data_IF_969975240678
#
_entry.id   IF_969975240678
#
_cell.length_a   1.000
_cell.length_b   1.000
_cell.length_c   1.000
_cell.angle_alpha   90.00
_cell.angle_beta   90.00
_cell.angle_gamma   90.00
#
_symmetry.space_group_name_H-M   'P 1'
#
loop_
_entity.id
_entity.type
_entity.pdbx_description
1 polymer ?
#
# COMPACT_ATOMS: atom_id res chain seq x y z
N UNK A 1 5.47 7.19 -3.39
CA UNK A 1 5.64 6.24 -4.63
C UNK A 1 6.54 7.01 -5.96
N UNK A 2 6.37 8.19 -6.25
CA UNK A 2 7.04 8.69 -7.39
C UNK A 2 8.66 8.38 -7.13
N UNK A 3 9.44 8.73 -6.39
CA UNK A 3 10.66 8.86 -5.85
C UNK A 3 11.01 7.15 -6.94
N UNK A 4 10.63 6.34 -5.81
CA UNK A 4 10.90 5.05 -5.90
C UNK A 4 10.35 4.54 -7.76
N UNK A 5 9.33 4.78 -8.13
CA UNK A 5 9.19 4.55 -9.62
C UNK A 5 9.81 5.63 -10.63
N UNK A 6 10.25 7.27 -10.57
CA UNK A 6 11.20 7.30 -11.24
C UNK A 6 12.64 6.82 -11.13
N UNK A 7 13.56 6.47 -9.61
CA UNK A 7 14.58 5.25 -9.91
C UNK A 7 14.23 4.02 -11.01
N UNK A 8 12.71 3.51 -10.84
CA UNK A 8 12.99 2.21 -11.43
C UNK A 8 12.92 2.45 -12.97
N UNK A 9 12.81 3.69 -13.17
CA UNK A 9 12.11 3.93 -14.73
C UNK A 9 14.15 4.51 -15.31
N UNK A 10 14.93 5.12 -14.42
CA UNK A 10 16.15 5.42 -14.74
C UNK A 10 17.17 4.16 -14.75
N UNK A 11 16.38 3.12 -13.65
CA UNK A 11 17.31 1.80 -13.63
C UNK A 11 17.39 1.07 -14.60
N UNK A 12 15.92 1.15 -15.53
CA UNK A 12 15.57 -0.02 -16.83
C UNK A 12 15.90 1.48 -18.00
N UNK A 13 17.11 2.37 -17.73
CA UNK A 13 17.29 3.01 -18.77
C UNK A 13 15.74 3.89 -19.74
N UNK A 14 14.89 3.72 -19.26
CA UNK A 14 13.80 4.54 -20.10
C UNK A 14 13.74 6.17 -19.55
N UNK A 15 12.99 6.55 -20.18
CA UNK A 15 12.46 7.82 -19.91
C UNK A 15 11.30 8.08 -18.51
N UNK A 16 11.56 9.16 -18.04
CA UNK A 16 10.66 8.99 -16.85
C UNK A 16 9.11 9.39 -17.11
N UNK A 17 7.90 9.58 -17.57
CA UNK A 17 7.08 9.91 -17.87
C UNK A 17 6.65 11.47 -16.84
N UNK A 18 6.53 12.61 -17.37
CA UNK A 18 5.78 13.69 -16.46
C UNK A 18 4.83 13.33 -15.65
N UNK A 19 3.58 12.30 -15.41
CA UNK A 19 2.96 12.52 -14.68
C UNK A 19 3.58 10.63 -13.60
N UNK A 20 4.73 10.21 -13.88
CA UNK A 20 5.37 9.38 -12.58
C UNK A 20 6.03 10.17 -11.62
N UNK A 21 6.30 12.07 -11.93
CA UNK A 21 6.53 12.76 -10.86
C UNK A 21 5.61 13.78 -10.40
N UNK A 22 5.55 13.43 -8.53
CA UNK A 22 4.27 14.38 -8.20
C UNK A 22 5.71 14.94 -7.05
N UNK A 23 5.86 16.23 -7.37
CA UNK A 23 6.58 17.03 -6.38
C UNK A 23 6.40 16.73 -5.08
N UNK A 24 5.11 16.75 -4.57
CA UNK A 24 4.86 16.53 -2.78
C UNK A 24 5.64 15.30 -2.50
N UNK A 25 5.48 14.32 -3.67
CA UNK A 25 5.90 12.94 -2.75
C UNK A 25 7.95 12.71 -2.95
N UNK A 26 8.25 13.43 -4.40
CA UNK A 26 9.35 13.33 -3.96
C UNK A 26 10.12 14.47 -2.79
N UNK A 27 9.41 15.43 -2.67
CA UNK A 27 10.35 16.29 -1.44
C UNK A 27 9.38 15.54 -0.42
N UNK A 28 8.83 14.86 0.23
CA UNK A 28 8.52 14.05 1.33
C UNK A 28 9.05 12.72 1.31
N UNK A 29 9.71 12.09 0.62
CA UNK A 29 10.45 10.92 0.34
C UNK A 29 11.76 11.15 0.93
N UNK A 30 12.09 12.03 1.28
CA UNK A 30 13.36 12.23 2.37
C UNK A 30 13.03 12.67 3.44
N UNK A 31 14.44 12.40 4.72
CA UNK A 31 14.14 12.06 5.82
C UNK A 31 14.41 13.89 5.97
N UNK A 32 14.06 14.43 6.78
CA UNK A 32 14.25 16.05 6.80
C UNK A 32 14.49 15.90 8.72
N UNK A 33 15.83 16.94 9.33
CA UNK A 33 15.00 17.34 10.25
C UNK A 33 14.65 17.94 11.53
N UNK A 34 13.13 17.48 10.58
CA UNK A 34 11.96 18.78 10.86
C UNK A 34 11.95 18.29 12.68
N UNK A 35 11.49 19.39 13.41
CA UNK A 35 11.22 19.51 14.68
C UNK A 35 9.50 18.84 15.05
N UNK A 36 9.61 18.11 15.61
CA UNK A 36 7.80 17.66 16.02
C UNK A 36 6.99 19.14 16.29
N UNK A 37 5.35 19.14 16.77
CA UNK A 37 4.94 19.66 17.41
C UNK A 37 5.39 19.67 18.77
N UNK A 38 5.39 20.66 19.56
CA UNK A 38 5.55 20.76 20.76
C UNK A 38 4.16 20.74 21.64
N UNK A 39 4.53 20.25 23.32
CA UNK A 39 2.81 20.24 24.14
C UNK A 39 1.63 19.79 23.17
N UNK A 40 1.10 20.37 23.80
CA UNK A 40 -0.70 19.85 23.27
C UNK A 40 -1.09 19.67 22.06
N UNK A 41 -0.50 20.44 20.74
CA UNK A 41 -0.48 20.89 19.60
C UNK A 41 -0.48 19.29 18.47
N UNK A 42 -1.29 19.67 18.04
CA UNK A 42 -1.26 18.25 17.07
C UNK A 42 -0.24 18.73 15.78
N UNK A 43 -0.53 19.88 15.36
CA UNK A 43 0.57 20.25 13.92
C UNK A 43 1.46 21.36 14.20
N UNK A 44 2.65 21.63 13.77
CA UNK A 44 3.74 22.59 13.78
C UNK A 44 3.86 23.03 12.28
N UNK A 45 3.84 24.25 11.95
CA UNK A 45 4.13 25.13 10.90
C UNK A 45 5.15 25.55 11.09
N UNK A 46 6.03 25.89 9.66
CA UNK A 46 7.10 26.26 9.48
C UNK A 46 7.43 26.81 8.11
N UNK A 47 7.39 28.28 7.61
CA UNK A 47 7.73 28.45 6.55
C UNK A 47 9.08 29.34 6.52
N UNK A 48 10.00 28.98 4.80
CA UNK A 48 10.98 30.03 4.92
C UNK A 48 11.01 29.86 3.21
N UNK A 49 11.58 31.47 2.98
CA UNK A 49 11.56 31.83 1.45
C UNK A 49 12.64 31.82 1.43
N UNK A 50 13.30 31.45 -0.34
CA UNK A 50 14.40 31.27 -0.67
C UNK A 50 14.51 32.12 -1.98
N UNK A 51 15.74 32.30 -2.98
CA UNK A 51 15.88 32.20 -4.40
C UNK A 51 15.16 31.32 -5.51
N UNK A 52 14.72 31.09 -6.16
CA UNK A 52 14.35 30.42 -6.93
C UNK A 52 15.31 29.69 -8.17
N UNK A 53 16.35 29.01 -8.14
CA UNK A 53 17.13 28.52 -9.01
C UNK A 53 16.72 28.86 -10.35
N UNK A 54 15.78 28.77 -10.76
CA UNK A 54 15.65 27.93 -12.67
C UNK A 54 14.28 29.54 -13.00
N UNK A 55 13.68 30.91 -11.80
CA UNK A 55 13.51 31.91 -12.18
C UNK A 55 13.80 33.00 -11.74
N UNK A 56 12.91 34.00 -11.53
CA UNK A 56 13.28 35.35 -10.81
C UNK A 56 12.48 35.16 -9.92
N UNK A 57 11.67 34.63 -9.20
CA UNK A 57 10.52 34.35 -9.00
C UNK A 57 11.28 34.14 -7.16
N UNK A 58 10.61 34.05 -6.18
CA UNK A 58 10.90 33.41 -4.73
C UNK A 58 10.78 31.87 -4.75
N UNK A 59 11.20 31.18 -3.93
CA UNK A 59 10.09 29.74 -3.72
C UNK A 59 9.57 30.00 -2.06
N UNK A 60 8.50 29.64 -1.60
CA UNK A 60 8.03 29.56 -0.23
C UNK A 60 7.76 28.32 -0.23
N UNK A 61 8.58 28.21 1.09
CA UNK A 61 8.37 26.15 1.61
C UNK A 61 7.71 26.72 2.87
N UNK A 62 6.69 25.71 2.82
CA UNK A 62 5.27 25.19 3.79
C UNK A 62 5.60 24.20 4.32
N UNK A 63 6.62 24.04 5.56
CA UNK A 63 6.23 22.95 6.64
C UNK A 63 5.32 22.35 7.29
N UNK A 64 3.97 21.54 7.22
CA UNK A 64 3.19 20.99 7.90
C UNK A 64 3.41 19.74 8.83
N UNK A 65 4.27 19.51 10.02
CA UNK A 65 4.65 18.30 10.33
C UNK A 65 3.22 17.96 11.58
N UNK A 66 2.83 16.55 11.04
CA UNK A 66 1.77 16.09 12.56
C UNK A 66 3.11 15.53 13.98
N UNK A 67 1.96 15.60 14.82
CA UNK A 67 2.54 14.96 16.04
C UNK A 67 2.34 13.41 15.60
N UNK A 68 3.58 12.47 15.75
CA UNK A 68 4.00 11.21 15.69
C UNK A 68 3.12 10.34 16.69
N UNK A 69 2.06 9.66 16.15
CA UNK A 69 1.49 8.63 16.73
C UNK A 69 2.00 8.13 18.08
N UNK A 70 1.72 7.69 19.72
CA UNK A 70 1.98 6.45 20.21
C UNK A 70 1.38 5.20 19.60
N UNK A 71 2.55 4.69 19.39
CA UNK A 71 1.76 3.11 19.13
C UNK A 71 1.36 2.60 19.98
N UNK A 72 1.61 2.78 21.11
CA UNK A 72 0.35 2.11 22.40
C UNK A 72 -1.12 2.65 22.37
N UNK A 73 -1.38 3.71 21.64
CA UNK A 73 -2.83 3.88 21.74
C UNK A 73 -3.23 3.77 20.38
N UNK A 74 -2.59 3.35 19.34
CA UNK A 74 -2.85 2.56 18.34
C UNK A 74 -4.01 2.38 18.30
N UNK A 75 -5.49 2.13 17.98
CA UNK A 75 -6.23 1.39 17.93
C UNK A 75 -6.07 -0.16 17.36
N UNK A 76 -6.58 -1.12 17.65
CA UNK A 76 -6.56 -2.53 17.18
C UNK A 76 -6.73 -2.87 15.67
N UNK A 77 -5.78 -3.18 14.96
CA UNK A 77 -6.08 -3.36 13.38
C UNK A 77 -6.84 -4.81 12.66
N UNK A 78 -7.50 -5.02 11.64
CA UNK A 78 -8.30 -5.67 10.84
C UNK A 78 -7.30 -5.54 9.69
N UNK A 79 -6.43 -6.46 8.86
CA UNK A 79 -6.16 -6.39 8.14
C UNK A 79 -5.81 -7.93 6.90
N UNK A 80 -6.14 -7.53 6.03
CA UNK A 80 -6.79 -8.41 5.37
C UNK A 80 -5.74 -7.95 4.17
N UNK A 81 -5.06 -9.16 3.46
CA UNK A 81 -3.75 -9.29 2.57
C UNK A 81 -3.88 -9.96 1.43
N UNK A 82 -4.67 -9.56 0.31
CA UNK A 82 -5.41 -9.62 -1.11
C UNK A 82 -4.01 -9.51 -1.85
N UNK A 83 -3.46 -10.86 -1.88
CA UNK A 83 -1.84 -10.83 -2.81
C UNK A 83 -2.01 -11.36 -4.37
N UNK A 84 -1.90 -10.98 -5.42
CA UNK A 84 -1.56 -11.50 -6.59
C UNK A 84 -0.70 -12.72 -6.35
N UNK A 85 -1.02 -13.84 -6.97
CA UNK A 85 -0.20 -14.72 -7.07
C UNK A 85 -0.32 -15.23 -8.46
N UNK A 86 -0.87 -14.78 -9.51
CA UNK A 86 -0.53 -14.73 -10.71
C UNK A 86 1.03 -15.40 -11.55
N UNK A 87 0.91 -16.12 -12.72
CA UNK A 87 2.09 -16.27 -12.89
C UNK A 87 3.18 -15.22 -13.46
N UNK A 88 2.86 -14.13 -13.85
CA UNK A 88 3.25 -12.70 -13.59
C UNK A 88 4.36 -12.45 -12.40
N UNK A 89 4.01 -13.12 -11.64
CA UNK A 89 4.12 -12.94 -10.20
C UNK A 89 5.49 -13.85 -9.91
N UNK A 90 5.89 -14.47 -10.90
CA UNK A 90 7.28 -15.19 -10.87
C UNK A 90 8.76 -14.84 -11.16
N UNK A 91 8.69 -13.45 -10.89
CA UNK A 91 9.78 -12.79 -10.79
C UNK A 91 10.39 -12.13 -9.34
N UNK A 92 11.56 -12.13 -9.30
CA UNK A 92 12.38 -11.85 -7.78
C UNK A 92 12.11 -10.48 -7.41
N UNK A 93 11.44 -9.23 -7.89
CA UNK A 93 11.15 -8.22 -7.44
C UNK A 93 9.47 -7.35 -7.50
N UNK A 94 9.04 -9.40 -7.84
CA UNK A 94 7.16 -9.41 -7.29
C UNK A 94 7.13 -10.00 -6.46
N UNK A 95 6.05 -11.47 -6.32
CA UNK A 95 5.83 -12.32 -5.35
C UNK A 95 7.48 -12.52 -4.14
N UNK A 96 8.34 -12.62 -4.72
CA UNK A 96 9.67 -12.65 -3.31
C UNK A 96 9.41 -11.53 -2.82
N UNK A 97 9.85 -10.48 -3.39
CA UNK A 97 9.82 -9.21 -2.45
C UNK A 97 8.49 -8.70 -1.54
N UNK A 98 7.46 -9.02 -2.06
CA UNK A 98 5.86 -8.92 -1.80
C UNK A 98 6.44 -9.79 -0.05
N UNK A 99 6.90 -11.10 -0.01
CA UNK A 99 6.64 -11.83 0.84
C UNK A 99 7.83 -11.46 1.58
N UNK A 100 8.69 -10.73 1.26
CA UNK A 100 9.90 -10.29 2.60
C UNK A 100 8.95 -8.96 3.24
N UNK A 101 8.56 -7.71 2.14
CA UNK A 101 7.57 -6.85 2.75
C UNK A 101 6.98 -7.35 3.72
N UNK A 102 5.41 -8.14 3.28
CA UNK A 102 4.85 -8.81 4.61
C UNK A 102 5.27 -9.30 5.41
N UNK A 103 6.15 -9.92 5.33
CA UNK A 103 6.95 -10.15 6.53
C UNK A 103 7.77 -9.03 7.52
N UNK A 104 8.42 -8.64 7.53
CA UNK A 104 8.62 -7.00 7.74
C UNK A 104 7.06 -6.42 8.27
N UNK A 105 6.10 -6.63 7.83
CA UNK A 105 4.90 -5.88 8.53
C UNK A 105 4.20 -6.69 9.39
N UNK A 106 4.43 -8.32 9.73
CA UNK A 106 4.20 -9.18 10.10
C UNK A 106 5.01 -8.89 11.42
N UNK A 107 6.58 -8.62 11.36
CA UNK A 107 7.32 -8.73 12.88
C UNK A 107 6.78 -7.60 13.26
N UNK A 108 5.53 -6.59 12.69
CA UNK A 108 5.34 -5.05 13.90
C UNK A 108 4.13 -5.43 14.23
N UNK A 109 3.45 -6.67 14.05
CA UNK A 109 2.44 -7.15 14.36
C UNK A 109 2.42 -7.31 15.98
N UNK A 110 0.94 -6.37 16.55
CA UNK A 110 0.48 -6.82 18.08
C UNK A 110 -0.75 -7.85 18.26
N UNK A 111 -0.29 -8.48 19.44
CA UNK A 111 -1.12 -9.47 19.78
C UNK A 111 -2.80 -9.29 19.39
N UNK A 112 -3.29 -7.93 19.70
CA UNK A 112 -4.62 -7.34 19.33
C UNK A 112 -4.75 -6.99 17.73
N UNK A 113 -3.98 -7.46 17.18
CA UNK A 113 -4.12 -7.03 15.36
C UNK A 113 -4.27 -8.18 14.96
N UNK A 114 -5.20 -8.51 13.99
CA UNK A 114 -5.91 -9.56 13.28
C UNK A 114 -4.96 -9.39 11.89
N UNK A 115 -4.37 -10.47 10.81
CA UNK A 115 -4.89 -10.80 10.03
C UNK A 115 -5.16 -11.92 9.15
N UNK A 116 -5.33 -11.30 7.80
CA UNK A 116 -5.89 -12.62 6.89
C UNK A 116 -5.12 -12.90 5.22
N UNK A 117 -5.26 -13.70 4.89
CA UNK A 117 -4.54 -13.91 3.39
C UNK A 117 -5.54 -14.19 2.77
N UNK A 118 -5.59 -13.22 1.69
CA UNK A 118 -6.95 -13.95 0.33
C UNK A 118 -5.57 -13.63 -0.87
N UNK A 119 -5.45 -14.55 -2.20
CA UNK A 119 -4.96 -15.01 -3.05
C UNK A 119 -5.99 -14.95 -4.13
N UNK A 120 -5.65 -14.42 -5.26
CA UNK A 120 -5.71 -14.68 -6.50
C UNK A 120 -5.09 -14.75 -7.77
N UNK A 121 -5.17 -14.63 -8.64
CA UNK A 121 -4.17 -15.18 -9.78
C UNK A 121 -4.07 -16.83 -10.33
N UNK A 122 -4.07 -17.89 -9.06
CA UNK A 122 -3.69 -18.65 -9.31
C UNK A 122 -4.83 -19.83 -8.43
N UNK A 123 -4.86 -20.41 -7.25
CA UNK A 123 -5.65 -21.22 -6.34
C UNK A 123 -6.18 -19.65 -5.66
N UNK A 124 -7.65 -19.50 -5.94
CA UNK A 124 -8.17 -18.38 -5.07
C UNK A 124 -9.44 -18.52 -3.86
N UNK A 125 -9.13 -17.91 -3.14
CA UNK A 125 -9.68 -17.76 -2.04
C UNK A 125 -9.03 -17.32 -0.67
N UNK A 126 -9.70 -17.43 0.55
CA UNK A 126 -8.79 -17.40 2.06
C UNK A 126 -7.68 -18.75 1.87
N UNK A 127 -6.88 -17.70 1.55
CA UNK A 127 -5.23 -18.84 2.05
C UNK A 127 -5.08 -18.51 3.19
N UNK A 128 -5.15 -17.91 4.18
CA UNK A 128 -5.14 -17.61 5.65
C UNK A 128 -6.18 -17.37 6.47
N UNK A 129 -6.53 -18.12 7.11
CA UNK A 129 -7.72 -17.68 8.04
C UNK A 129 -7.47 -16.31 9.12
N UNK A 130 -8.52 -15.61 9.57
CA UNK A 130 -8.27 -14.64 10.50
C UNK A 130 -7.58 -15.16 11.74
N UNK A 131 -6.13 -14.18 11.80
CA UNK A 131 -5.36 -15.07 12.82
C UNK A 131 -4.82 -13.94 13.84
N UNK A 132 -4.49 -14.03 14.87
CA UNK A 132 -3.47 -12.64 15.74
C UNK A 132 -2.45 -12.66 15.60
N UNK A 133 -2.05 -11.62 15.52
CA UNK A 133 -0.87 -11.21 15.10
C UNK A 133 0.75 -11.52 16.61
N UNK A 134 -0.19 -12.21 17.43
CA UNK A 134 0.43 -13.22 17.87
C UNK A 134 0.88 -14.04 17.70
N UNK A 135 0.27 -14.65 16.42
CA UNK A 135 0.41 -16.17 15.91
C UNK A 135 1.89 -15.69 14.97
N UNK A 136 2.56 -14.82 14.89
CA UNK A 136 4.12 -14.43 13.84
C UNK A 136 4.58 -15.34 13.18
N UNK A 137 4.77 -16.85 13.72
CA UNK A 137 5.38 -17.66 12.97
C UNK A 137 3.98 -18.62 12.09
N UNK A 138 2.61 -18.87 12.65
CA UNK A 138 1.85 -19.34 11.62
C UNK A 138 1.65 -18.48 10.45
N UNK A 139 1.78 -16.96 10.66
CA UNK A 139 1.71 -16.11 9.30
C UNK A 139 2.83 -15.68 8.42
N UNK A 140 3.71 -16.24 8.99
CA UNK A 140 5.53 -16.26 8.35
C UNK A 140 5.37 -17.31 7.26
N UNK A 141 4.98 -17.99 8.45
CA UNK A 141 4.95 -19.82 7.20
C UNK A 141 3.86 -19.95 6.24
N UNK A 142 2.88 -18.98 6.62
CA UNK A 142 1.56 -19.27 5.21
C UNK A 142 2.00 -18.24 3.85
N UNK A 143 2.73 -16.76 4.42
CA UNK A 143 3.54 -16.23 3.38
C UNK A 143 4.57 -16.63 2.95
N UNK A 144 5.81 -17.62 3.15
CA UNK A 144 6.41 -18.42 2.73
C UNK A 144 5.35 -19.18 1.78
N UNK A 145 4.51 -19.90 1.95
CA UNK A 145 4.49 -20.65 1.42
C UNK A 145 3.23 -20.32 0.16
N UNK A 146 3.13 -19.36 -0.14
CA UNK A 146 3.02 -18.62 -1.39
C UNK A 146 3.39 -18.74 -2.21
N UNK A 147 2.76 -19.49 -3.56
CA UNK A 147 3.92 -20.37 -4.71
C UNK A 147 2.74 -18.99 -6.59
N UNK A 148 3.57 -18.55 -7.26
CA UNK A 148 2.88 -17.96 -8.13
C UNK A 148 2.22 -18.80 -9.26
N UNK A 149 1.07 -18.64 -9.77
CA UNK A 149 0.61 -19.82 -10.68
C UNK A 149 -0.80 -19.59 -11.27
N UNK A 150 -1.19 -19.55 -12.41
CA UNK A 150 -2.74 -19.58 -12.42
C UNK A 150 -2.96 -18.33 -13.22
N UNK A 151 -4.14 -17.80 -13.99
CA UNK A 151 -4.47 -16.69 -14.44
C UNK A 151 -6.15 -16.59 -14.00
N UNK A 152 -6.52 -15.67 -13.11
CA UNK A 152 -7.79 -14.94 -12.28
C UNK A 152 -8.44 -14.22 -12.25
N UNK A 153 -9.35 -13.59 -12.77
CA UNK A 153 -9.83 -12.52 -12.54
C UNK A 153 -9.54 -11.88 -10.76
N UNK A 154 -8.82 -10.35 -10.23
CA UNK A 154 -8.89 -10.06 -9.51
C UNK A 154 -10.21 -9.81 -8.87
N UNK A 155 -11.06 -9.71 -9.88
CA UNK A 155 -12.79 -9.34 -9.00
C UNK A 155 -13.07 -10.26 -7.58
N UNK A 156 -13.05 -11.04 -8.15
CA UNK A 156 -13.43 -12.19 -7.19
C UNK A 156 -12.69 -12.36 -6.16
N UNK A 157 -11.48 -11.84 -6.15
CA UNK A 157 -10.49 -11.81 -4.74
C UNK A 157 -10.73 -10.53 -3.99
N UNK A 158 -10.70 -9.38 -4.74
CA UNK A 158 -11.10 -8.22 -4.05
C UNK A 158 -12.74 -8.62 -3.36
N UNK A 159 -14.04 -9.06 -3.45
CA UNK A 159 -14.76 -9.29 -3.60
C UNK A 159 -14.51 -10.35 -1.90
N UNK A 160 -14.15 -11.06 -2.17
CA UNK A 160 -13.59 -12.47 -0.89
C UNK A 160 -13.02 -11.23 0.64
N UNK A 161 -11.88 -10.50 -0.24
CA UNK A 161 -11.05 -9.86 1.04
C UNK A 161 -11.87 -8.67 1.61
N UNK A 162 -12.68 -8.15 0.98
CA UNK A 162 -13.42 -7.29 1.88
C UNK A 162 -14.63 -7.88 2.31
N UNK A 163 -15.36 -8.81 1.83
CA UNK A 163 -16.33 -9.93 2.49
C UNK A 163 -15.45 -10.45 4.28
N UNK A 164 -14.50 -10.57 4.11
CA UNK A 164 -13.55 -11.29 5.09
C UNK A 164 -13.18 -10.11 6.28
N UNK A 165 -12.81 -8.73 5.98
CA UNK A 165 -12.48 -7.43 6.32
C UNK A 165 -13.58 -7.52 7.33
N UNK A 166 -15.05 -7.49 6.43
CA UNK A 166 -16.19 -7.08 7.14
C UNK A 166 -16.42 -7.94 8.45
N UNK A 167 -16.21 -9.67 7.80
CA UNK A 167 -16.47 -9.88 9.14
C UNK A 167 -15.83 -10.19 10.08
N UNK A 168 -14.58 -9.94 10.30
CA UNK A 168 -13.34 -9.72 11.18
C UNK A 168 -13.65 -8.10 11.62
N UNK A 169 -14.45 -6.92 11.38
CA UNK A 169 -14.83 -6.07 11.97
C UNK A 169 -14.83 -5.29 13.08
N UNK A 170 -13.41 -4.70 13.52
CA UNK A 170 -13.25 -4.04 14.64
C UNK A 170 -13.78 -2.50 14.62
N UNK A 171 -14.53 -2.34 15.62
CA UNK A 171 -15.19 -1.01 15.91
C UNK A 171 -14.65 -0.30 16.62
N UNK A 172 -14.27 0.96 16.01
CA UNK A 172 -13.22 1.94 16.47
C UNK A 172 -11.59 1.45 16.07
N UNK A 173 -11.56 0.44 14.99
CA UNK A 173 -10.50 -0.34 15.48
C UNK A 173 -10.10 0.31 13.53
N UNK A 174 -8.64 -0.29 13.15
CA UNK A 174 -8.10 -0.09 12.09
C UNK A 174 -8.79 -1.30 10.87
N UNK A 175 -9.56 -0.97 9.87
CA UNK A 175 -10.21 -2.28 8.91
C UNK A 175 -9.51 -2.00 7.79
N UNK A 176 -8.94 -2.28 6.86
CA UNK A 176 -7.78 -1.99 5.89
C UNK A 176 -7.94 -3.53 4.68
N UNK A 177 -8.13 -3.29 3.71
CA UNK A 177 -7.40 -4.20 2.92
C UNK A 177 -6.53 -3.99 2.12
N UNK A 178 -5.42 -4.49 2.11
CA UNK A 178 -4.29 -4.18 1.09
C UNK A 178 -3.52 -5.59 0.54
N UNK A 179 -4.32 -4.82 -0.97
CA UNK A 179 -3.57 -5.07 -2.21
C UNK A 179 -2.19 -5.10 -3.03
N UNK A 180 -1.95 -6.41 -2.73
CA UNK A 180 -0.74 -6.53 -3.43
C UNK A 180 -0.52 -7.08 -5.01
N UNK A 181 -0.17 -6.14 -5.91
CA UNK A 181 -0.18 -7.05 -7.16
C UNK A 181 0.73 -5.98 -8.34
N UNK A 182 1.14 -6.69 -9.33
CA UNK A 182 2.38 -6.02 -10.56
C UNK A 182 1.47 -5.28 -11.21
N UNK A 183 0.36 -5.01 -10.95
CA UNK A 183 -0.39 -3.97 -11.69
C UNK A 183 -1.40 -4.48 -12.91
N UNK A 184 -1.50 -5.47 -13.20
CA UNK A 184 -2.17 -6.20 -14.41
C UNK A 184 -3.33 -6.92 -13.33
N UNK A 185 -3.52 -5.69 -12.42
CA UNK A 185 -5.37 -6.06 -11.99
C UNK A 185 -6.02 -5.67 -12.67
N UNK A 186 -6.54 -6.94 -13.52
CA UNK A 186 -7.56 -6.98 -14.65
C UNK A 186 -8.71 -7.21 -14.30
N UNK A 187 -9.97 -6.40 -14.12
CA UNK A 187 -10.97 -6.17 -13.70
C UNK A 187 -12.58 -6.36 -14.92
N UNK A 188 -11.65 -5.88 -16.14
CA UNK A 188 -11.93 -5.95 -17.39
C UNK A 188 -13.80 -4.40 -17.33
N UNK A 189 -13.67 -4.14 -18.36
CA UNK A 189 -14.34 -2.66 -18.65
C UNK A 189 -15.78 -2.38 -17.69
N UNK A 190 -16.70 -3.65 -17.78
CA UNK A 190 -17.80 -3.72 -17.22
C UNK A 190 -17.62 -3.45 -15.38
N UNK A 191 -16.80 -4.03 -15.43
CA UNK A 191 -16.62 -4.39 -13.82
C UNK A 191 -15.54 -2.94 -13.24
N UNK A 192 -15.30 -2.26 -13.54
CA UNK A 192 -14.48 -1.12 -13.12
C UNK A 192 -15.27 -0.22 -12.51
N UNK A 193 -16.81 0.20 -12.96
CA UNK A 193 -17.57 1.12 -12.12
C UNK A 193 -18.52 0.04 -11.37
N UNK A 194 -18.57 -1.51 -11.07
CA UNK A 194 -18.77 -2.32 -10.01
C UNK A 194 -17.80 -2.26 -9.04
N UNK A 195 -16.57 -2.43 -9.33
CA UNK A 195 -15.63 -2.54 -8.60
C UNK A 195 -15.52 -1.16 -7.51
N UNK A 196 -15.79 0.30 -8.59
CA UNK A 196 -15.33 1.26 -7.97
C UNK A 196 -16.93 1.73 -6.90
N UNK A 197 -17.67 1.22 -7.43
CA UNK A 197 -19.47 1.14 -6.22
C UNK A 197 -18.57 0.19 -5.15
N UNK A 198 -18.19 -0.63 -5.27
CA UNK A 198 -17.53 -1.75 -3.98
C UNK A 198 -16.72 -0.87 -3.42
N UNK A 199 -15.85 -0.42 -3.65
CA UNK A 199 -14.65 0.08 -2.96
C UNK A 199 -14.99 1.29 -1.80
N UNK A 200 -16.18 2.17 -2.65
CA UNK A 200 -17.06 3.47 -2.45
C UNK A 200 -17.98 2.88 -1.05
N UNK A 201 -18.94 1.65 -1.25
CA UNK A 201 -19.83 0.94 -0.23
C UNK A 201 -18.82 0.61 0.83
N UNK A 202 -17.64 -0.22 0.81
CA UNK A 202 -16.65 -0.72 2.38
C UNK A 202 -15.62 0.75 2.60
N UNK A 203 -15.61 1.49 1.97
CA UNK A 203 -15.56 2.81 2.73
C UNK A 203 -16.03 3.62 3.32
N UNK A 204 -17.07 3.64 3.35
CA UNK A 204 -18.44 4.31 3.82
C UNK A 204 -18.70 3.52 5.23
N UNK A 205 -18.43 2.06 5.03
CA UNK A 205 -18.23 1.08 6.25
C UNK A 205 -17.15 1.11 6.72
N UNK A 206 -16.27 2.11 6.91
CA UNK A 206 -14.79 2.11 7.60
C UNK A 206 -13.71 0.89 6.87
N UNK A 207 -14.01 0.01 6.02
CA UNK A 207 -12.71 -0.68 5.51
C UNK A 207 -12.08 -0.06 4.51
N UNK A 208 -10.93 0.16 4.58
CA UNK A 208 -10.31 0.91 3.57
C UNK A 208 -9.16 0.11 2.66
N UNK A 209 -8.96 0.73 1.58
CA UNK A 209 -8.07 -0.36 0.65
C UNK A 209 -6.44 0.48 0.34
N UNK A 210 -5.89 0.50 0.37
CA UNK A 210 -4.70 0.13 0.70
C UNK A 210 -4.07 -0.37 -0.84
N UNK A 211 -3.04 0.01 -1.30
CA UNK A 211 -2.63 -0.68 -2.84
C UNK A 211 -0.84 -0.37 -2.92
N UNK A 212 0.21 -1.57 -3.33
CA UNK A 212 0.89 -2.01 -3.12
C UNK A 212 1.47 -2.93 -4.69
N UNK A 213 1.99 -1.58 -5.36
CA UNK A 213 2.58 -2.05 -6.53
C UNK A 213 4.26 -2.72 -6.65
N UNK A 214 4.32 -3.59 -7.53
CA UNK A 214 5.46 -4.20 -7.61
C UNK A 214 5.95 -4.43 -9.13
N UNK A 215 6.90 -4.81 -9.47
CA UNK A 215 7.67 -5.76 -10.47
C UNK A 215 8.05 -4.19 -12.00
N UNK A 216 8.38 -4.37 -12.75
CA UNK A 216 9.20 -3.80 -13.87
C UNK A 216 7.76 -4.23 -15.16
N UNK A 217 7.59 -3.38 -15.83
CA UNK A 217 6.95 -3.11 -17.29
C UNK A 217 6.07 -3.04 -17.61
N UNK A 218 4.82 -3.17 -17.96
CA UNK A 218 3.04 -2.98 -18.36
C UNK A 218 2.89 -1.90 -16.79
N UNK A 219 3.42 -2.01 -16.01
CA UNK A 219 2.89 -1.37 -14.18
C UNK A 219 2.26 -0.18 -14.37
N UNK A 220 0.57 -0.33 -14.37
CA UNK A 220 -0.35 0.69 -14.54
C UNK A 220 -0.42 1.92 -13.02
N UNK A 221 0.85 3.05 -12.58
CA UNK A 221 0.82 2.99 -11.54
C UNK A 221 -0.87 4.35 -11.27
N UNK A 222 -0.90 4.54 -12.13
CA UNK A 222 -2.41 5.60 -12.33
C UNK A 222 -3.73 4.76 -11.71
N UNK A 223 -3.62 3.32 -12.40
CA UNK A 223 -4.78 2.66 -11.62
C UNK A 223 -4.89 2.35 -10.38
N UNK A 224 -3.69 1.68 -9.72
CA UNK A 224 -3.72 1.25 -8.62
C UNK A 224 -3.78 2.73 -7.53
N UNK A 225 -3.34 3.58 -7.81
CA UNK A 225 -3.50 4.99 -7.23
C UNK A 225 -4.59 5.17 -6.88
N UNK A 226 -5.76 4.99 -8.24
CA UNK A 226 -6.78 6.05 -8.10
C UNK A 226 -7.73 4.84 -7.17
N UNK A 227 -7.67 3.60 -7.35
CA UNK A 227 -8.14 2.51 -6.46
C UNK A 227 -8.16 2.67 -5.21
N UNK A 228 -6.56 3.17 -4.41
CA UNK A 228 -6.46 3.31 -3.39
C UNK A 228 -6.87 4.73 -3.00
N UNK A 229 -6.96 5.89 -3.72
CA UNK A 229 -7.64 7.20 -3.24
C UNK A 229 -9.10 7.04 -3.38
N UNK A 230 -9.40 6.27 -3.89
CA UNK A 230 -11.19 5.71 -3.24
C UNK A 230 -11.20 5.20 -2.54
N UNK A 231 -10.99 3.91 -2.39
CA UNK A 231 -10.52 3.21 -0.91
C UNK A 231 -9.82 4.39 0.51
N UNK A 232 -10.25 5.29 0.46
CA UNK A 232 -9.24 6.08 1.75
C UNK A 232 -7.70 5.69 2.10
N UNK A 233 -7.32 4.68 1.28
CA UNK A 233 -5.96 4.41 1.51
C UNK A 233 -4.49 4.97 0.60
N UNK A 234 -3.67 4.01 0.86
CA UNK A 234 -2.42 4.92 0.50
C UNK A 234 -2.15 3.97 -0.93
N UNK A 235 -1.27 4.73 -1.87
CA UNK A 235 -0.77 3.58 -2.31
C UNK A 235 0.89 3.47 -2.68
N UNK A 236 1.58 2.79 -2.65
CA UNK A 236 2.64 2.56 -2.36
C UNK A 236 3.09 1.50 -3.59
N UNK A 237 5.27 1.95 -4.13
CA UNK A 237 5.24 1.21 -4.87
C UNK A 237 6.80 0.50 -4.38
N UNK A 238 6.77 -0.74 -4.70
CA UNK A 238 8.22 -1.31 -4.02
C UNK A 238 8.88 -1.74 -5.53
N UNK A 239 10.08 -1.18 -5.35
CA UNK A 239 11.49 -1.47 -6.18
C UNK A 239 12.30 -2.61 -5.58
N UNK A 240 12.46 -2.65 -4.14
CA UNK A 240 13.19 -2.78 -3.46
C UNK A 240 13.11 -3.25 -1.85
N UNK A 241 13.90 -4.23 -0.99
CA UNK A 241 13.51 -4.52 -0.08
C UNK A 241 13.55 -2.95 0.83
N UNK A 242 14.33 -2.35 1.23
CA UNK A 242 14.37 -1.05 1.72
C UNK A 242 13.36 -0.05 1.28
N UNK A 243 13.31 -0.28 0.26
CA UNK A 243 11.62 0.89 0.15
C UNK A 243 10.46 -0.44 0.94
N UNK A 244 10.64 -1.32 0.98
CA UNK A 244 9.77 -2.03 1.78
C UNK A 244 9.93 -1.55 3.65
N UNK A 245 11.07 -1.19 4.01
CA UNK A 245 10.68 -0.87 5.20
C UNK A 245 10.34 0.80 5.87
N UNK A 246 10.17 1.04 4.89
CA UNK A 246 9.73 2.76 5.16
C UNK A 246 8.23 2.34 5.28
#
# INVERSE_FOLDING_TARGET
ASYSNVRRFLNMNNAVPPDAIRIEEMLNYFHYNYQPPTGDSTFSFRSAISPCPWSSNRLLYLQVCAKKANMDSIPPANLVFLIDVSGSMDLPNRLPLLKSAFSLMVNNLRSQDTVSIVVYGGVNGVWLTPTSGAEKKKILESIAQLEPGGATPGESGIRAAYRLAKSQFIKGGTNRVILATDGDFNVGQQSEDELNRLISSYRSANIYLTCLGVGMGNYKDSKLEVLANRGKGNFAYLDNEKEAEK
#
